data_IF_675115302536
#
_entry.id   IF_675115302536
#
_cell.length_a   1.000
_cell.length_b   1.000
_cell.length_c   1.000
_cell.angle_alpha   90.00
_cell.angle_beta   90.00
_cell.angle_gamma   90.00
#
_symmetry.space_group_name_H-M   'P 1'
#
loop_
_entity.id
_entity.type
_entity.pdbx_description
1 polymer ?
#
# COMPACT_ATOMS: atom_id res chain seq x y z
N UNK A 1 1.23 39.38 18.58
CA UNK A 1 0.12 39.59 17.45
C UNK A 1 0.28 37.80 16.27
N UNK A 2 -0.39 37.08 16.19
CA UNK A 2 -0.74 36.31 15.49
C UNK A 2 -1.05 36.47 13.79
N UNK A 3 -0.67 36.20 13.22
CA UNK A 3 -0.36 36.56 11.77
C UNK A 3 -1.39 35.60 11.30
N UNK A 4 -2.18 36.00 10.37
CA UNK A 4 -3.38 35.03 9.55
C UNK A 4 -2.65 34.10 8.89
N UNK A 5 -1.60 34.01 8.59
CA UNK A 5 -1.03 33.40 7.93
C UNK A 5 -0.25 32.09 9.20
N UNK A 6 0.23 32.15 10.59
CA UNK A 6 0.36 31.58 11.41
C UNK A 6 -1.20 30.59 12.00
N UNK A 7 -2.18 31.55 12.26
CA UNK A 7 -3.17 30.43 11.89
C UNK A 7 -3.44 29.87 11.52
N UNK A 8 -3.66 30.09 10.76
CA UNK A 8 -3.87 28.70 9.22
C UNK A 8 -2.84 27.90 9.10
N UNK A 9 -1.55 27.88 9.73
CA UNK A 9 -0.74 26.86 9.58
C UNK A 9 -1.22 25.76 11.09
N UNK A 10 -1.48 26.53 12.17
CA UNK A 10 -2.06 26.12 13.56
C UNK A 10 -3.30 25.11 13.35
N UNK A 11 -4.35 25.88 12.56
CA UNK A 11 -5.16 24.76 11.87
C UNK A 11 -4.64 24.03 10.82
N UNK A 12 -4.19 23.65 10.29
CA UNK A 12 -3.29 22.59 9.57
C UNK A 12 -3.10 21.64 10.77
N UNK A 13 -2.07 22.06 11.10
CA UNK A 13 -1.98 20.73 12.16
C UNK A 13 -2.39 20.01 13.02
N UNK A 14 -3.22 21.02 13.84
CA UNK A 14 -4.13 20.51 14.83
C UNK A 14 -5.38 19.70 13.56
N UNK A 15 -5.94 19.84 12.35
CA UNK A 15 -6.74 18.74 11.31
C UNK A 15 -6.03 17.44 11.24
N UNK A 16 -4.37 17.52 10.86
CA UNK A 16 -3.06 16.68 10.92
C UNK A 16 -3.46 15.87 11.92
N UNK A 17 -3.32 16.22 13.15
CA UNK A 17 -3.50 15.64 14.46
C UNK A 17 -4.65 14.75 14.25
N UNK A 18 -5.68 15.21 14.63
CA UNK A 18 -7.06 14.46 14.60
C UNK A 18 -6.98 13.81 13.76
N UNK A 19 -6.63 13.81 12.35
CA UNK A 19 -6.80 12.75 11.46
C UNK A 19 -6.06 11.41 11.61
N UNK A 20 -4.61 12.29 12.19
CA UNK A 20 -3.86 10.84 12.45
C UNK A 20 -4.79 10.34 13.83
N UNK A 21 -4.84 10.49 14.73
CA UNK A 21 -5.57 10.12 15.89
C UNK A 21 -6.66 9.12 15.26
N UNK A 22 -7.79 9.90 14.31
CA UNK A 22 -8.61 8.64 13.87
C UNK A 22 -8.36 7.63 13.30
N UNK A 23 -7.10 7.81 12.19
CA UNK A 23 -6.81 6.21 11.43
C UNK A 23 -5.94 5.60 12.48
N UNK A 24 -5.49 6.06 13.54
CA UNK A 24 -4.48 5.34 14.88
C UNK A 24 -5.56 4.50 15.91
N UNK A 25 -6.67 5.12 15.82
CA UNK A 25 -7.82 4.57 16.83
C UNK A 25 -8.96 3.84 15.58
N UNK A 26 -8.86 3.38 14.88
CA UNK A 26 -9.20 2.82 13.74
C UNK A 26 -8.76 1.15 13.41
N UNK A 27 -7.52 1.73 13.38
CA UNK A 27 -6.12 0.46 13.58
C UNK A 27 -6.36 -0.34 14.80
N UNK A 28 -5.99 0.22 16.05
CA UNK A 28 -6.33 -0.37 16.99
C UNK A 28 -7.89 -1.42 16.78
N UNK A 29 -8.85 -0.64 16.40
CA UNK A 29 -10.23 -1.00 16.70
C UNK A 29 -9.71 -2.54 15.83
N UNK A 30 -9.34 -2.32 14.36
CA UNK A 30 -9.29 -3.23 13.74
C UNK A 30 -8.72 -4.51 13.98
N UNK A 31 -7.24 -4.21 14.83
CA UNK A 31 -6.33 -5.12 15.12
C UNK A 31 -6.84 -5.96 16.78
N UNK A 32 -7.68 -5.14 17.35
CA UNK A 32 -8.79 -5.70 18.47
C UNK A 32 -9.44 -6.74 17.85
N UNK A 33 -10.19 -6.52 17.04
CA UNK A 33 -11.51 -7.04 16.01
C UNK A 33 -10.42 -8.48 15.57
N UNK A 34 -9.63 -8.61 14.83
CA UNK A 34 -8.66 -9.52 14.23
C UNK A 34 -8.38 -10.80 15.17
N UNK A 35 -7.72 -10.00 16.57
CA UNK A 35 -7.47 -10.78 18.42
C UNK A 35 -9.01 -11.35 18.50
N UNK A 36 -9.80 -10.81 18.47
CA UNK A 36 -10.97 -10.99 19.94
C UNK A 36 -12.48 -11.34 19.30
N UNK A 37 -12.92 -10.47 17.88
CA UNK A 37 -13.74 -10.97 17.22
C UNK A 37 -14.18 -10.16 16.09
N UNK A 38 -14.17 -11.19 14.85
CA UNK A 38 -14.36 -11.46 13.29
C UNK A 38 -15.30 -10.05 13.27
N UNK A 39 -16.61 -10.21 13.78
CA UNK A 39 -17.37 -9.12 13.43
C UNK A 39 -17.30 -7.92 13.45
N UNK A 40 -16.47 -7.39 14.71
CA UNK A 40 -15.39 -5.66 14.50
C UNK A 40 -14.50 -5.66 13.76
N UNK A 41 -13.43 -6.72 13.25
CA UNK A 41 -12.63 -6.94 12.41
C UNK A 41 -13.26 -6.72 10.76
N UNK A 42 -14.39 -6.99 10.74
CA UNK A 42 -15.63 -7.18 9.31
C UNK A 42 -15.91 -5.59 9.47
N UNK A 43 -16.55 -5.22 9.91
CA UNK A 43 -16.96 -3.91 10.06
C UNK A 43 -15.99 -2.85 9.82
N UNK A 44 -14.55 -2.51 11.04
CA UNK A 44 -13.46 -1.76 10.78
C UNK A 44 -12.58 -1.69 9.41
N UNK A 45 -12.33 -2.61 9.09
CA UNK A 45 -11.45 -2.85 7.27
C UNK A 45 -12.11 -1.69 6.81
N UNK A 46 -13.36 -1.34 6.43
CA UNK A 46 -13.32 -0.36 4.95
C UNK A 46 -13.12 0.66 5.53
N UNK A 47 -13.06 1.22 7.11
CA UNK A 47 -12.63 2.05 7.50
C UNK A 47 -11.13 3.05 7.70
N UNK A 48 -10.27 1.82 7.30
CA UNK A 48 -8.57 2.12 7.92
C UNK A 48 -8.42 3.18 6.52
N UNK A 49 -8.46 2.50 5.50
CA UNK A 49 -8.73 3.47 3.95
C UNK A 49 -9.13 4.37 4.07
N UNK A 50 -10.69 4.55 4.50
CA UNK A 50 -11.37 5.93 4.36
C UNK A 50 -10.65 6.68 5.59
N UNK A 51 -10.04 6.55 6.61
CA UNK A 51 -9.50 7.09 7.48
C UNK A 51 -7.94 7.75 6.77
N UNK A 52 -7.20 6.81 6.23
CA UNK A 52 -6.00 7.22 5.26
C UNK A 52 -6.23 8.08 4.34
N UNK A 53 -7.92 7.84 3.46
CA UNK A 53 -7.81 9.15 2.17
C UNK A 53 -8.03 10.47 3.66
N UNK A 54 -8.42 10.32 4.47
CA UNK A 54 -8.61 11.67 5.37
C UNK A 54 -7.59 12.73 5.88
N UNK A 55 -6.52 11.81 6.27
CA UNK A 55 -5.03 12.18 6.66
C UNK A 55 -4.42 12.41 5.46
N UNK A 56 -4.40 11.57 3.90
CA UNK A 56 -3.74 12.48 2.88
C UNK A 56 -4.75 13.64 2.24
N UNK A 57 -5.70 13.66 2.43
CA UNK A 57 -5.93 15.22 2.10
C UNK A 57 -6.05 16.45 2.96
N UNK A 58 -5.93 16.40 4.24
CA UNK A 58 -5.85 17.33 5.32
C UNK A 58 -4.67 17.42 5.40
N UNK A 59 -3.61 16.45 4.54
CA UNK A 59 -1.70 17.06 4.78
C UNK A 59 -1.37 17.67 3.73
N UNK A 60 -2.32 17.46 2.80
CA UNK A 60 -1.73 18.45 1.70
C UNK A 60 -2.65 19.30 0.82
N UNK A 61 -1.94 20.17 -0.05
CA UNK A 61 -3.11 21.34 -0.62
C UNK A 61 -3.71 21.05 -1.90
N UNK A 62 -3.21 20.56 -2.53
CA UNK A 62 -3.84 19.56 -4.29
C UNK A 62 -3.53 17.73 -4.23
N UNK A 63 -4.96 17.95 -4.24
CA UNK A 63 -4.75 16.40 -3.93
C UNK A 63 -4.45 15.36 -5.21
N UNK A 64 -3.31 14.77 -5.64
CA UNK A 64 -2.79 13.92 -6.98
C UNK A 64 -4.82 12.96 -6.66
N UNK A 65 -4.83 13.42 -8.12
CA UNK A 65 -5.90 12.21 -8.96
C UNK A 65 -5.29 10.53 -8.92
N UNK A 66 -4.33 10.65 -9.64
CA UNK A 66 -3.50 9.26 -9.06
C UNK A 66 -3.60 8.50 -8.37
N UNK A 67 -3.04 9.51 -7.09
CA UNK A 67 -2.86 8.57 -5.33
C UNK A 67 -4.39 8.43 -4.50
N UNK A 68 -5.19 9.77 -5.24
CA UNK A 68 -7.03 8.97 -4.41
C UNK A 68 -7.13 7.95 -5.24
N UNK A 69 -7.11 7.95 -6.69
CA UNK A 69 -7.52 6.80 -7.34
C UNK A 69 -6.94 5.42 -6.82
N UNK A 70 -5.46 5.42 -6.64
CA UNK A 70 -4.76 4.33 -5.73
C UNK A 70 -5.70 3.80 -4.60
N UNK A 71 -5.83 4.68 -3.45
CA UNK A 71 -6.80 4.69 -2.17
C UNK A 71 -7.95 4.28 -2.73
N UNK A 72 -8.78 4.68 -3.45
CA UNK A 72 -10.33 3.95 -4.48
C UNK A 72 -9.86 3.01 -4.41
N UNK A 73 -9.27 2.48 -4.80
CA UNK A 73 -9.18 0.73 -5.69
C UNK A 73 -8.48 0.03 -4.63
N UNK A 74 -7.71 0.20 -3.93
CA UNK A 74 -7.19 -0.41 -2.49
C UNK A 74 -8.61 -0.55 -1.24
N UNK A 75 -9.52 0.77 -1.23
CA UNK A 75 -10.85 0.47 -0.82
C UNK A 75 -11.36 -0.11 -0.72
N UNK A 76 -11.50 -0.76 -2.19
CA UNK A 76 -12.87 -1.77 -3.01
C UNK A 76 -11.68 -3.20 -2.93
N UNK A 77 -10.53 -3.20 -3.18
CA UNK A 77 -9.87 -4.48 -2.76
C UNK A 77 -9.98 -5.12 -1.50
N UNK A 78 -9.96 -3.84 0.08
CA UNK A 78 -9.95 -4.14 0.66
C UNK A 78 -11.62 -5.17 1.12
N UNK A 79 -13.11 -4.18 0.88
CA UNK A 79 -14.27 -5.18 1.05
C UNK A 79 -14.22 -6.06 0.10
N UNK A 80 -13.90 -6.26 -1.17
CA UNK A 80 -14.11 -7.52 -1.89
C UNK A 80 -13.81 -8.50 -1.38
N UNK A 81 -12.36 -8.50 -0.48
CA UNK A 81 -11.70 -9.49 0.16
C UNK A 81 -12.06 -9.55 1.48
N UNK A 82 -13.07 -9.11 1.85
CA UNK A 82 -14.09 -9.50 3.50
C UNK A 82 -14.81 -10.94 2.87
N UNK A 83 -15.16 -10.90 1.62
CA UNK A 83 -15.94 -11.91 1.01
C UNK A 83 -15.29 -12.93 0.62
N UNK A 84 -13.75 -13.22 0.82
CA UNK A 84 -13.35 -14.62 0.64
C UNK A 84 -12.41 -15.00 -0.62
N UNK A 85 -13.52 -16.37 -0.58
CA UNK A 85 -13.22 -17.08 -1.95
C UNK A 85 -14.17 -16.63 -3.19
N UNK A 86 -15.44 -15.77 -2.69
CA UNK A 86 -16.45 -15.54 -3.39
C UNK A 86 -16.43 -14.13 -4.44
N UNK A 87 -14.98 -13.24 -3.41
CA UNK A 87 -14.59 -12.19 -4.66
C UNK A 87 -13.35 -12.09 -4.71
N UNK A 88 -12.68 -12.85 -4.09
CA UNK A 88 -11.21 -12.93 -4.12
C UNK A 88 -10.77 -12.73 -5.73
N UNK A 89 -10.68 -12.73 -7.10
CA UNK A 89 -10.57 -12.11 -7.87
C UNK A 89 -10.96 -11.17 -8.79
N UNK A 90 -11.80 -10.55 -8.22
CA UNK A 90 -11.95 -8.95 -8.08
C UNK A 90 -11.72 -8.21 -7.12
N UNK A 91 -11.09 -9.03 -5.86
CA UNK A 91 -10.43 -7.88 -4.99
C UNK A 91 -8.97 -7.70 -5.56
N UNK A 92 -8.21 -8.93 -5.94
CA UNK A 92 -7.06 -9.26 -7.19
C UNK A 92 -6.99 -8.06 -7.90
N UNK A 93 -8.33 -7.88 -8.72
CA UNK A 93 -8.33 -6.88 -9.64
C UNK A 93 -8.51 -5.45 -8.96
N UNK A 94 -8.56 -5.41 -8.10
CA UNK A 94 -8.58 -3.63 -7.47
C UNK A 94 -7.72 -3.80 -7.37
N UNK A 95 -6.87 -4.26 -6.68
CA UNK A 95 -5.46 -4.07 -5.88
C UNK A 95 -4.83 -4.07 -7.05
N UNK A 96 -4.37 -4.42 -8.30
CA UNK A 96 -3.80 -4.27 -9.53
C UNK A 96 -4.33 -3.18 -10.05
N UNK A 97 -5.20 -2.59 -9.86
CA UNK A 97 -5.68 -1.33 -10.20
C UNK A 97 -4.85 0.00 -9.52
N UNK A 98 -5.18 -0.41 -8.45
CA UNK A 98 -4.48 0.43 -7.16
C UNK A 98 -3.16 0.58 -7.46
N UNK A 99 -2.19 -0.58 -7.56
CA UNK A 99 -0.93 -0.53 -8.09
C UNK A 99 -0.58 0.00 -8.77
N UNK A 100 -1.51 0.10 -10.41
CA UNK A 100 -0.86 0.67 -11.40
C UNK A 100 -1.01 2.22 -11.38
N UNK A 101 -1.75 2.83 -10.57
CA UNK A 101 -2.24 4.17 -9.96
C UNK A 101 -0.91 4.49 -9.27
N UNK A 102 -0.35 3.67 -8.23
CA UNK A 102 0.74 4.05 -7.29
C UNK A 102 2.21 4.08 -8.10
N UNK A 103 2.43 2.98 -9.32
CA UNK A 103 3.21 3.19 -10.12
C UNK A 103 3.36 4.83 -10.96
N UNK A 104 2.02 5.06 -11.35
CA UNK A 104 1.71 6.35 -12.42
C UNK A 104 2.26 7.51 -11.73
N UNK A 105 1.90 7.58 -10.01
CA UNK A 105 2.29 8.70 -9.03
C UNK A 105 3.88 8.27 -9.19
N UNK A 106 4.92 6.96 -8.89
CA UNK A 106 5.70 7.24 -8.52
C UNK A 106 6.59 7.57 -10.01
N UNK A 107 6.13 7.15 -11.00
CA UNK A 107 7.03 7.81 -12.15
C UNK A 107 6.94 8.92 -12.31
N UNK A 108 6.00 9.42 -11.57
CA UNK A 108 5.84 11.19 -11.70
C UNK A 108 7.03 12.05 -11.19
N UNK A 109 7.98 10.93 -10.08
CA UNK A 109 8.98 11.52 -9.10
C UNK A 109 10.18 10.96 -9.91
N UNK A 110 10.30 10.09 -10.78
CA UNK A 110 11.31 9.42 -11.32
C UNK A 110 11.89 10.95 -12.74
N UNK A 111 13.60 10.99 -12.23
CA UNK A 111 14.53 12.16 -12.79
C UNK A 111 14.88 11.55 -14.69
N UNK A 112 15.81 11.49 -15.32
CA UNK A 112 16.56 11.19 -15.99
C UNK A 112 17.53 10.07 -15.04
N UNK A 113 17.83 9.32 -16.01
CA UNK A 113 18.21 8.00 -14.68
C UNK A 113 19.20 7.14 -16.02
N UNK A 114 20.72 6.52 -15.28
CA UNK A 114 21.55 5.67 -16.17
C UNK A 114 20.87 4.39 -16.20
N UNK A 115 20.63 3.49 -17.40
CA UNK A 115 20.72 2.15 -17.38
C UNK A 115 21.00 1.24 -16.19
N UNK A 116 22.49 1.89 -15.91
CA UNK A 116 22.61 1.11 -15.07
C UNK A 116 21.96 0.90 -13.72
N UNK A 117 21.23 2.06 -13.24
CA UNK A 117 20.55 2.34 -11.99
C UNK A 117 19.14 1.45 -12.21
N UNK A 118 18.59 1.34 -13.46
CA UNK A 118 17.64 1.18 -13.81
C UNK A 118 17.45 -0.91 -13.75
N UNK A 119 18.78 -1.04 -14.25
CA UNK A 119 19.02 -2.73 -13.65
C UNK A 119 19.16 -2.59 -12.59
N UNK A 120 20.11 -2.19 -11.50
CA UNK A 120 20.05 -1.91 -10.06
C UNK A 120 18.84 -2.33 -9.45
N UNK A 121 18.09 -1.43 -9.95
CA UNK A 121 16.63 -1.44 -9.07
C UNK A 121 15.54 -2.53 -9.53
N UNK A 122 15.82 -3.11 -10.77
CA UNK A 122 14.70 -4.29 -11.06
C UNK A 122 15.26 -5.69 -10.87
N UNK A 123 16.48 -5.59 -10.56
CA UNK A 123 17.31 -7.21 -10.32
C UNK A 123 16.70 -7.80 -8.96
N UNK A 124 16.79 -7.11 -7.73
CA UNK A 124 16.05 -7.57 -6.82
C UNK A 124 14.62 -8.14 -6.74
N UNK A 125 14.37 -7.58 -7.38
CA UNK A 125 12.61 -7.43 -7.00
C UNK A 125 11.98 -8.62 -8.34
N UNK A 126 13.05 -9.35 -9.59
CA UNK A 126 12.82 -9.88 -10.31
C UNK A 126 13.04 -11.25 -9.92
N UNK A 127 14.20 -11.06 -9.35
CA UNK A 127 14.76 -12.40 -8.39
C UNK A 127 13.86 -12.87 -7.85
N UNK A 128 13.42 -11.66 -6.59
CA UNK A 128 12.22 -12.20 -6.13
C UNK A 128 11.21 -12.84 -6.24
N UNK A 129 10.32 -11.87 -7.51
CA UNK A 129 9.57 -12.18 -7.99
C UNK A 129 9.16 -14.05 -8.76
N UNK A 130 10.69 -14.03 -9.27
CA UNK A 130 11.11 -15.27 -9.51
C UNK A 130 10.58 -16.68 -8.55
N UNK A 131 11.68 -16.18 -7.45
CA UNK A 131 11.80 -17.34 -6.46
C UNK A 131 10.78 -17.62 -5.61
N UNK A 132 9.72 -16.45 -5.54
CA UNK A 132 8.50 -16.67 -5.01
C UNK A 132 7.61 -17.55 -6.14
N UNK A 133 7.57 -17.25 -7.14
CA UNK A 133 6.69 -18.10 -7.81
C UNK A 133 6.97 -18.98 -8.12
N UNK A 134 7.96 -19.64 -8.21
CA UNK A 134 8.94 -20.84 -8.27
C UNK A 134 7.71 -22.00 -6.91
N UNK A 135 8.02 -21.47 -5.81
CA UNK A 135 7.40 -21.98 -4.52
C UNK A 135 5.96 -22.27 -4.91
N UNK A 136 5.29 -21.06 -5.53
CA UNK A 136 3.80 -21.41 -5.10
C UNK A 136 3.15 -21.92 -6.47
N UNK A 137 3.90 -21.74 -7.95
CA UNK A 137 3.34 -22.19 -9.01
C UNK A 137 2.40 -23.27 -9.33
N UNK A 138 2.98 -24.63 -8.41
CA UNK A 138 1.86 -25.52 -8.50
C UNK A 138 0.82 -25.96 -7.90
N UNK A 139 0.51 -24.77 -7.18
CA UNK A 139 -0.62 -24.84 -6.36
C UNK A 139 -1.53 -23.88 -7.03
N UNK A 140 -1.24 -22.92 -8.24
CA UNK A 140 -2.28 -21.89 -8.25
C UNK A 140 -3.55 -21.92 -9.35
N UNK A 141 -3.51 -23.37 -10.26
CA UNK A 141 -4.62 -23.60 -10.41
C UNK A 141 -4.63 -23.14 -11.72
N UNK A 142 -5.96 -22.54 -12.06
CA UNK A 142 -6.75 -21.49 -12.87
C UNK A 142 -5.87 -19.96 -12.73
N UNK A 143 -5.72 -19.77 -11.61
CA UNK A 143 -5.09 -18.57 -10.92
C UNK A 143 -3.61 -17.59 -10.98
N UNK A 144 -3.04 -19.01 -11.90
CA UNK A 144 -1.68 -18.75 -12.12
C UNK A 144 -1.55 -18.01 -13.25
N UNK A 145 -2.11 -17.06 -14.37
CA UNK A 145 -2.03 -15.97 -14.95
C UNK A 145 -2.13 -14.72 -14.41
N UNK A 146 -3.88 -14.71 -13.71
CA UNK A 146 -3.98 -13.63 -12.61
C UNK A 146 -2.89 -13.50 -11.82
N UNK A 147 -2.52 -14.37 -10.94
CA UNK A 147 -1.34 -13.82 -9.88
C UNK A 147 0.05 -13.71 -10.51
N UNK A 148 0.31 -13.89 -11.88
CA UNK A 148 1.96 -13.47 -12.41
C UNK A 148 1.66 -12.32 -12.83
N UNK A 149 0.71 -11.91 -13.38
CA UNK A 149 0.32 -10.07 -13.79
C UNK A 149 0.62 -9.32 -12.53
N UNK A 150 0.16 -9.99 -11.50
CA UNK A 150 -0.35 -9.63 -10.22
C UNK A 150 1.71 -9.30 -9.68
N UNK A 151 2.25 -10.10 -9.37
CA UNK A 151 3.23 -10.57 -9.22
C UNK A 151 3.93 -9.09 -10.07
N UNK A 152 4.19 -9.53 -11.41
CA UNK A 152 4.73 -8.43 -12.52
C UNK A 152 4.70 -7.01 -11.81
N UNK A 153 3.28 -6.58 -11.74
CA UNK A 153 2.53 -5.45 -11.25
C UNK A 153 3.66 -4.87 -10.09
N UNK A 154 2.96 -5.20 -9.12
CA UNK A 154 3.57 -4.51 -7.43
C UNK A 154 5.17 -5.28 -7.59
N UNK A 155 5.67 -6.08 -7.86
CA UNK A 155 7.40 -5.93 -8.09
C UNK A 155 8.09 -4.47 -9.17
N UNK A 156 6.76 -4.35 -9.85
CA UNK A 156 7.05 -2.77 -11.03
C UNK A 156 7.17 -2.00 -9.91
N UNK A 157 6.28 -1.82 -9.19
CA UNK A 157 6.42 -0.65 -7.89
C UNK A 157 7.30 -1.12 -7.03
N UNK A 158 7.14 -1.96 -6.66
CA UNK A 158 8.85 -2.14 -5.93
C UNK A 158 10.45 -1.45 -6.16
N UNK A 159 10.05 -1.89 -7.85
CA UNK A 159 11.76 -1.43 -8.35
C UNK A 159 11.82 -0.01 -8.97
N UNK A 160 10.59 0.68 -9.11
CA UNK A 160 10.61 2.46 -8.94
C UNK A 160 10.60 2.94 -8.33
N UNK A 161 9.72 2.61 -7.29
CA UNK A 161 10.10 3.56 -6.07
C UNK A 161 11.86 2.82 -5.08
N UNK A 162 12.54 1.69 -5.46
CA UNK A 162 13.98 1.61 -4.60
C UNK A 162 14.21 2.79 -5.82
N UNK A 163 14.45 2.75 -7.52
CA UNK A 163 15.34 3.88 -8.22
C UNK A 163 14.53 5.30 -7.90
N UNK A 164 13.66 5.18 -7.39
CA UNK A 164 13.60 6.59 -6.97
C UNK A 164 14.52 6.89 -5.57
N UNK A 165 14.69 5.82 -4.72
CA UNK A 165 15.88 5.77 -3.50
C UNK A 165 17.17 6.18 -4.06
N UNK A 166 17.80 5.37 -5.00
CA UNK A 166 19.08 5.15 -5.17
C UNK A 166 18.84 6.23 -6.28
N UNK A 167 18.11 7.52 -7.16
CA UNK A 167 18.50 8.52 -7.28
C UNK A 167 18.48 9.73 -6.22
N UNK A 168 17.87 9.62 -5.10
CA UNK A 168 17.69 10.87 -4.37
C UNK A 168 17.35 10.64 -2.98
N UNK A 169 19.13 9.96 -2.32
CA UNK A 169 18.48 9.35 -0.75
C UNK A 169 17.86 10.41 0.45
N UNK A 170 16.37 10.72 0.24
CA UNK A 170 15.70 11.24 1.02
C UNK A 170 14.77 10.69 2.10
N UNK A 171 14.38 11.15 2.71
CA UNK A 171 13.56 10.77 3.69
C UNK A 171 12.23 10.13 3.45
N UNK A 172 11.39 11.24 2.10
CA UNK A 172 10.08 10.58 1.48
C UNK A 172 10.56 9.44 0.51
N UNK A 173 11.84 9.77 -0.29
CA UNK A 173 11.64 8.12 -1.36
C UNK A 173 11.92 6.91 -0.22
N UNK A 174 12.81 6.80 1.21
CA UNK A 174 13.06 5.90 1.56
C UNK A 174 11.66 5.14 2.39
N UNK A 175 10.62 6.16 2.81
CA UNK A 175 9.10 6.08 3.19
C UNK A 175 8.97 5.04 1.79
N UNK A 176 8.93 5.40 0.80
CA UNK A 176 7.95 5.25 -0.51
C UNK A 176 8.53 3.71 -0.68
N UNK A 177 10.19 3.75 -0.99
CA UNK A 177 10.43 2.40 -0.63
C UNK A 177 10.18 1.24 -0.26
N UNK A 178 10.15 1.76 1.71
CA UNK A 178 10.17 0.81 2.48
C UNK A 178 8.33 0.35 2.68
N UNK A 179 7.50 1.11 2.45
CA UNK A 179 5.95 1.27 2.38
C UNK A 179 5.86 -0.11 1.15
N UNK A 180 6.77 0.05 0.11
CA UNK A 180 6.03 -0.77 -1.04
C UNK A 180 6.87 -2.00 -0.64
N UNK A 181 8.06 -2.10 -0.09
CA UNK A 181 8.23 -3.70 0.45
C UNK A 181 7.42 -4.35 0.97
N UNK A 182 7.37 -3.24 1.86
CA UNK A 182 6.02 -3.97 2.96
C UNK A 182 4.84 -4.56 2.54
N UNK A 183 4.53 -3.79 1.29
CA UNK A 183 3.64 -4.38 0.96
C UNK A 183 3.62 -5.32 0.09
N UNK A 184 5.06 -5.64 -0.73
CA UNK A 184 5.15 -6.48 -1.32
C UNK A 184 5.03 -8.00 -0.69
N UNK A 185 5.61 -8.04 0.63
CA UNK A 185 5.40 -8.43 1.42
C UNK A 185 4.16 -9.03 2.47
N UNK A 186 3.05 -7.82 2.47
CA UNK A 186 1.95 -8.52 2.68
C UNK A 186 1.10 -8.82 1.65
N UNK A 187 1.01 -9.06 0.02
CA UNK A 187 0.26 -9.30 -0.55
C UNK A 187 0.96 -10.65 -0.77
N UNK A 188 2.56 -11.12 -0.81
CA UNK A 188 3.27 -12.15 -0.46
C UNK A 188 2.53 -13.31 0.51
N UNK A 189 2.13 -12.78 1.79
CA UNK A 189 1.50 -13.45 2.54
C UNK A 189 -0.04 -13.79 2.35
N UNK A 190 -0.70 -12.84 1.69
CA UNK A 190 -2.08 -13.42 0.78
C UNK A 190 -1.52 -14.21 0.12
N UNK A 191 -0.77 -14.58 -0.99
CA UNK A 191 -0.60 -15.43 -1.79
C UNK A 191 -0.30 -16.97 -0.96
N UNK A 192 0.62 -16.88 -0.23
CA UNK A 192 0.84 -18.05 1.20
C UNK A 192 -0.32 -18.68 1.48
N UNK A 193 -1.06 -17.88 2.02
CA UNK A 193 -1.76 -18.32 2.78
C UNK A 193 -3.06 -18.66 2.05
N UNK A 194 -3.45 -18.36 1.00
CA UNK A 194 -4.55 -19.10 -0.22
C UNK A 194 -3.94 -19.82 -1.03
N UNK A 195 -2.72 -19.99 -1.74
CA UNK A 195 -2.32 -20.71 -2.77
C UNK A 195 -1.06 -21.92 -1.57
N UNK A 196 -0.84 -21.69 -0.91
CA UNK A 196 0.84 -22.90 -0.42
C UNK A 196 0.40 -23.54 0.69
N UNK A 197 0.06 -22.58 2.24
CA UNK A 197 -0.20 -23.09 3.43
C UNK A 197 -1.09 -22.22 4.23
N UNK A 198 -2.65 -22.46 4.52
CA UNK A 198 -3.47 -21.54 5.40
C UNK A 198 -2.70 -21.78 6.57
N UNK A 199 -2.44 -20.58 7.23
CA UNK A 199 -2.32 -20.39 8.76
C UNK A 199 -2.61 -19.08 9.56
N UNK A 200 -3.28 -19.42 10.70
CA UNK A 200 -4.12 -18.66 11.27
C UNK A 200 -3.30 -16.87 11.62
N UNK A 201 -1.67 -17.08 12.11
CA UNK A 201 -0.94 -15.94 11.93
C UNK A 201 -1.38 -14.94 11.25
N UNK A 202 -1.00 -15.33 9.62
CA UNK A 202 -0.89 -14.78 8.37
C UNK A 202 -2.19 -13.57 8.35
N UNK A 203 -3.29 -13.78 9.23
CA UNK A 203 -4.17 -13.03 9.01
C UNK A 203 -3.97 -11.77 9.53
N UNK A 204 -2.97 -11.81 11.03
CA UNK A 204 -2.45 -10.48 11.81
C UNK A 204 -1.11 -9.95 10.98
N UNK A 205 -0.96 -10.11 10.64
CA UNK A 205 0.96 -10.34 9.83
C UNK A 205 0.28 -9.26 8.47
N UNK A 206 -0.89 -10.31 7.28
CA UNK A 206 -1.16 -9.39 6.72
C UNK A 206 -1.45 -8.02 6.54
N UNK A 207 -2.59 -7.56 7.85
CA UNK A 207 -2.90 -6.77 7.71
C UNK A 207 -2.20 -5.22 8.39
N UNK A 208 -1.30 -6.27 9.59
CA UNK A 208 -0.39 -5.10 10.43
C UNK A 208 0.77 -4.87 9.12
N UNK A 209 1.65 -5.61 8.00
CA UNK A 209 2.04 -4.93 7.39
C UNK A 209 1.44 -4.14 5.84
N UNK A 210 0.09 -4.48 6.04
CA UNK A 210 -0.55 -3.98 4.89
C UNK A 210 -0.81 -2.38 5.33
N UNK A 211 -1.51 -1.95 6.71
CA UNK A 211 -1.87 -1.08 7.21
C UNK A 211 -0.39 0.08 7.25
N UNK A 212 0.70 -0.81 7.68
CA UNK A 212 1.97 0.19 7.74
C UNK A 212 2.78 0.16 6.54
N UNK A 213 2.33 -0.60 5.67
CA UNK A 213 2.38 -0.10 4.28
C UNK A 213 1.88 0.94 3.75
N UNK A 214 0.52 0.97 3.84
CA UNK A 214 -0.10 2.05 3.26
C UNK A 214 0.37 3.56 4.21
N UNK A 215 0.90 3.05 5.67
CA UNK A 215 1.05 4.84 5.75
C UNK A 215 2.10 5.51 5.55
N UNK A 216 3.06 4.58 5.39
CA UNK A 216 4.30 5.35 4.69
C UNK A 216 4.33 5.84 3.63
N UNK A 217 3.82 4.89 2.56
CA UNK A 217 3.16 5.51 1.19
C UNK A 217 2.10 6.83 1.21
N UNK A 218 1.52 6.61 1.80
CA UNK A 218 0.76 8.02 2.23
C UNK A 218 1.44 9.07 2.76
N UNK A 219 2.58 8.61 3.62
CA UNK A 219 3.37 10.00 3.70
C UNK A 219 4.47 10.24 3.38
N UNK A 220 5.05 9.13 2.47
CA UNK A 220 5.83 9.65 1.47
C UNK A 220 5.11 10.88 0.21
N UNK A 221 3.96 10.32 -0.08
CA UNK A 221 3.38 11.02 -1.35
C UNK A 221 2.78 12.60 -0.57
N UNK A 222 2.31 12.48 0.91
CA UNK A 222 2.18 14.16 0.96
C UNK A 222 3.53 15.34 1.25
N UNK A 223 4.70 14.47 1.83
CA UNK A 223 6.10 14.86 1.59
C UNK A 223 6.69 15.29 0.03
N UNK A 224 6.12 14.22 -0.99
CA UNK A 224 6.19 14.81 -2.19
C UNK A 224 5.63 15.80 -2.95
N UNK A 225 4.67 16.21 -2.45
CA UNK A 225 3.05 16.93 -2.69
C UNK A 225 2.93 18.14 -1.85
N UNK A 226 3.60 18.14 -1.06
CA UNK A 226 3.54 19.26 -0.05
C UNK A 226 4.38 20.55 -0.31
#
# INVERSE_FOLDING_TARGET
>A
MITEESFKLMTKQIKNIIASIAFLAVVALHILGLLFNENIAFLSKPFLITTLVIVYLVGVEKPSFWYVSALFFSFWGDVLLLFKNQFFIYGLASFLLAHIFYIKITVSFIKKVSFQKIVIACLPFVAFLFAFLCLIIDNLGEMKIPVIIYGVVITSFGALAFLNYIQEKNTSNLWLFLGTVIFIISDSLIALHKFYEPKQFYSISIMLTYIVAQYLICRAIIAKTS
#
